data_IF_175959918153
#
_entry.id   IF_175959918153
#
_cell.length_a   1.000
_cell.length_b   1.000
_cell.length_c   1.000
_cell.angle_alpha   90.00
_cell.angle_beta   90.00
_cell.angle_gamma   90.00
#
_symmetry.space_group_name_H-M   'P 1'
#
loop_
_entity.id
_entity.type
_entity.pdbx_description
1 polymer ?
#
# COMPACT_ATOMS: atom_id res chain seq x y z
N UNK A 1 -11.73 -37.60 -9.42
CA UNK A 1 -11.41 -37.24 -8.00
C UNK A 1 -10.61 -36.04 -8.46
N UNK A 2 -11.29 -34.97 -8.52
CA UNK A 2 -10.95 -33.74 -8.08
C UNK A 2 -10.24 -32.97 -7.21
N UNK A 3 -8.72 -32.75 -6.86
CA UNK A 3 -8.51 -31.97 -5.81
C UNK A 3 -8.90 -30.35 -5.75
N UNK A 4 -9.86 -30.01 -5.17
CA UNK A 4 -10.60 -28.47 -4.74
C UNK A 4 -9.18 -28.25 -3.88
N UNK A 5 -7.92 -27.58 -4.43
CA UNK A 5 -6.65 -26.99 -4.11
C UNK A 5 -7.36 -25.31 -3.77
N UNK A 6 -7.50 -25.43 -2.40
CA UNK A 6 -8.54 -24.42 -1.32
C UNK A 6 -7.07 -23.07 -1.18
N UNK A 7 -7.09 -22.71 -2.66
CA UNK A 7 -5.82 -21.72 -2.47
C UNK A 7 -6.76 -20.53 -1.70
N UNK A 8 -6.06 -20.36 -0.78
CA UNK A 8 -6.13 -19.08 0.11
C UNK A 8 -5.92 -17.69 -0.81
N UNK A 9 -7.00 -16.77 -0.28
CA UNK A 9 -6.46 -15.26 -0.91
C UNK A 9 -5.05 -14.78 -0.60
N UNK A 10 -4.89 -14.57 -2.08
CA UNK A 10 -3.02 -14.06 -2.04
C UNK A 10 -3.27 -12.35 -0.83
N UNK A 11 -1.81 -12.81 0.04
CA UNK A 11 -1.44 -12.21 1.42
C UNK A 11 -2.56 -13.15 2.77
N UNK A 12 -2.97 -14.02 2.73
CA UNK A 12 -3.15 -14.97 3.98
C UNK A 12 -2.62 -16.19 3.72
N UNK A 13 -2.39 -17.05 4.94
CA UNK A 13 -1.43 -18.27 4.80
C UNK A 13 -1.65 -18.53 6.13
N UNK A 14 -2.32 -19.85 6.33
CA UNK A 14 -2.81 -20.92 7.39
C UNK A 14 -1.58 -21.37 8.55
N UNK A 15 -1.14 -20.76 9.54
CA UNK A 15 -0.48 -21.36 10.70
C UNK A 15 -1.24 -22.02 12.20
N UNK A 16 -0.42 -23.22 12.31
CA UNK A 16 -0.69 -23.51 13.78
C UNK A 16 -0.75 -22.64 15.07
N UNK A 17 -1.58 -22.70 15.61
CA UNK A 17 -2.22 -21.40 16.82
C UNK A 17 -2.06 -22.44 17.80
N UNK A 18 -2.09 -22.10 18.89
CA UNK A 18 -2.80 -22.38 20.29
C UNK A 18 -3.27 -21.13 21.04
N UNK A 19 -3.93 -21.62 21.51
CA UNK A 19 -5.76 -20.90 22.41
C UNK A 19 -5.49 -21.06 23.70
N UNK A 20 -5.78 -19.80 24.45
CA UNK A 20 -5.43 -20.08 25.94
C UNK A 20 -6.39 -21.30 26.65
N UNK A 21 -7.61 -22.01 26.22
CA UNK A 21 -8.09 -22.66 26.29
C UNK A 21 -7.37 -24.42 26.20
N UNK A 22 -6.90 -24.34 25.72
CA UNK A 22 -5.51 -25.47 25.23
C UNK A 22 -4.45 -25.34 24.64
N UNK A 23 -3.70 -25.09 25.23
CA UNK A 23 -2.02 -24.95 25.15
C UNK A 23 -1.12 -26.37 24.44
N UNK A 24 -1.88 -27.54 24.63
CA UNK A 24 -0.97 -28.46 24.52
C UNK A 24 -1.71 -29.23 22.54
N UNK A 25 -2.41 -28.59 22.30
CA UNK A 25 -3.31 -29.09 21.16
C UNK A 25 -3.27 -27.30 20.13
N UNK A 26 -2.27 -27.62 19.17
CA UNK A 26 -2.23 -26.65 18.37
C UNK A 26 -3.57 -26.58 17.07
N UNK A 27 -4.23 -25.66 16.56
CA UNK A 27 -5.28 -25.77 15.79
C UNK A 27 -4.79 -24.56 14.57
N UNK A 28 -5.25 -24.71 12.91
CA UNK A 28 -4.95 -24.16 12.03
C UNK A 28 -5.68 -22.61 12.28
N UNK A 29 -4.80 -21.95 11.94
CA UNK A 29 -6.00 -19.96 11.84
C UNK A 29 -5.03 -19.51 11.03
N UNK A 30 -5.82 -18.48 10.02
CA UNK A 30 -5.53 -17.36 9.07
C UNK A 30 -4.90 -16.07 9.29
N UNK A 31 -3.41 -16.06 8.98
CA UNK A 31 -2.94 -15.05 9.62
C UNK A 31 -2.87 -14.05 8.30
N UNK A 32 -2.76 -13.07 8.11
CA UNK A 32 -2.18 -12.09 7.85
C UNK A 32 -0.79 -12.07 6.70
N UNK A 33 -0.23 -12.03 5.84
CA UNK A 33 0.76 -11.92 5.34
C UNK A 33 1.24 -10.68 5.09
N UNK A 34 2.29 -10.08 5.73
CA UNK A 34 3.39 -8.98 5.71
C UNK A 34 5.01 -8.88 5.14
N UNK A 35 4.85 -8.72 3.92
CA UNK A 35 6.62 -8.85 3.69
C UNK A 35 7.15 -7.14 3.42
N UNK A 36 8.41 -7.40 3.48
CA UNK A 36 9.28 -6.40 3.27
C UNK A 36 9.04 -5.81 1.33
N UNK A 37 8.20 -4.74 1.31
CA UNK A 37 8.70 -4.49 -0.80
C UNK A 37 9.68 -3.17 -0.47
N UNK A 38 10.47 -2.77 -1.44
CA UNK A 38 11.11 -2.14 -1.62
C UNK A 38 11.01 -1.41 -3.09
N UNK A 39 10.94 -0.07 -2.65
CA UNK A 39 10.10 0.79 -4.12
C UNK A 39 11.90 1.40 -4.39
N UNK A 40 12.21 1.23 -6.04
CA UNK A 40 13.52 1.12 -6.77
C UNK A 40 13.08 1.88 -8.01
N UNK A 41 13.74 3.44 -7.82
CA UNK A 41 13.77 4.24 -8.95
C UNK A 41 14.46 4.21 -9.63
N UNK A 42 15.08 4.02 -11.12
CA UNK A 42 16.21 3.83 -12.02
C UNK A 42 17.06 2.89 -11.09
N UNK A 43 16.74 1.74 -10.72
CA UNK A 43 17.99 1.27 -9.70
C UNK A 43 18.14 1.82 -8.56
N UNK A 44 17.66 2.40 -8.11
CA UNK A 44 17.94 3.45 -6.58
C UNK A 44 16.87 3.78 -5.62
N UNK A 45 17.04 1.87 -4.32
CA UNK A 45 16.53 1.85 -3.67
C UNK A 45 15.82 3.29 -2.86
N UNK A 46 14.31 3.44 -2.74
CA UNK A 46 14.16 4.81 -2.46
C UNK A 46 13.47 4.71 -0.55
N UNK A 47 12.45 3.52 -0.44
CA UNK A 47 12.22 2.72 0.64
C UNK A 47 11.35 2.00 0.58
N UNK A 48 11.61 1.23 1.86
CA UNK A 48 10.83 -0.10 2.61
C UNK A 48 9.88 -0.03 3.22
N UNK A 49 8.86 -0.73 2.78
CA UNK A 49 7.38 -0.96 3.58
C UNK A 49 6.87 -2.70 3.50
N UNK A 50 6.65 -2.45 4.59
CA UNK A 50 5.78 -3.69 5.34
C UNK A 50 4.52 -3.49 4.67
N UNK A 51 3.93 -4.45 3.37
CA UNK A 51 2.71 -4.62 2.95
C UNK A 51 2.05 -6.04 2.56
N UNK A 52 0.93 -6.10 2.43
CA UNK A 52 0.35 -7.36 1.86
C UNK A 52 1.12 -7.50 0.34
N UNK A 53 1.17 -8.68 0.10
CA UNK A 53 2.20 -9.07 -1.51
C UNK A 53 1.48 -8.74 -2.25
N UNK A 54 0.32 -7.68 -2.51
CA UNK A 54 -1.00 -7.88 -3.63
C UNK A 54 -1.04 -6.39 -4.21
N UNK A 55 -1.42 -6.21 -5.19
CA UNK A 55 -1.89 -4.76 -5.60
C UNK A 55 -0.54 -3.71 -5.76
N UNK A 56 0.77 -4.43 -5.44
CA UNK A 56 2.27 -3.55 -5.64
C UNK A 56 2.42 -2.54 -6.66
N UNK A 57 1.62 -2.93 -7.80
CA UNK A 57 1.98 -1.86 -8.81
C UNK A 57 1.08 0.02 -8.41
N UNK A 58 -0.31 -0.44 -7.76
CA UNK A 58 -0.81 0.51 -7.27
C UNK A 58 -0.53 1.29 -6.47
N UNK A 59 0.12 0.30 -5.61
CA UNK A 59 0.98 0.65 -4.65
C UNK A 59 2.15 1.94 -5.07
N UNK A 60 2.66 1.27 -5.75
CA UNK A 60 3.99 2.15 -5.88
C UNK A 60 3.66 3.91 -6.96
N UNK A 61 2.84 3.52 -7.60
CA UNK A 61 2.04 4.68 -8.06
C UNK A 61 1.18 5.48 -6.70
N UNK A 62 0.19 4.89 -6.00
CA UNK A 62 -0.37 5.97 -5.10
C UNK A 62 1.02 6.36 -4.55
N UNK A 63 2.00 5.49 -3.83
CA UNK A 63 3.10 5.68 -3.19
C UNK A 63 3.70 7.27 -3.53
N UNK A 64 4.34 7.12 -5.11
CA UNK A 64 4.74 8.02 -6.03
C UNK A 64 3.61 9.80 -5.91
N UNK A 65 2.86 9.23 -5.89
CA UNK A 65 1.81 10.32 -6.12
C UNK A 65 1.53 10.97 -4.95
N UNK A 66 1.53 10.49 -3.63
CA UNK A 66 1.28 10.98 -2.63
C UNK A 66 2.32 11.46 -2.05
N UNK A 67 3.65 10.96 -2.29
CA UNK A 67 5.02 12.10 -1.77
C UNK A 67 4.84 13.25 -3.00
N UNK A 68 4.34 13.30 -4.20
CA UNK A 68 5.21 14.43 -4.86
C UNK A 68 6.05 13.81 -5.75
N UNK A 69 6.31 12.01 -5.74
CA UNK A 69 7.81 12.13 -6.78
C UNK A 69 7.52 11.80 -8.25
N UNK A 70 6.15 11.80 -8.34
CA UNK A 70 5.53 12.00 -9.72
C UNK A 70 4.23 12.89 -9.26
N UNK A 71 3.95 14.03 -10.83
CA UNK A 71 2.57 14.90 -11.15
C UNK A 71 1.63 13.92 -11.59
N UNK A 72 1.93 12.86 -12.75
CA UNK A 72 1.27 12.18 -13.13
C UNK A 72 1.43 10.71 -13.37
N UNK A 73 0.45 9.67 -14.07
CA UNK A 73 1.12 8.72 -13.93
C UNK A 73 2.13 7.61 -14.90
N UNK A 74 1.83 9.02 -16.07
CA UNK A 74 2.87 9.01 -17.19
C UNK A 74 4.21 9.30 -17.10
N UNK A 75 4.76 9.73 -15.92
CA UNK A 75 5.62 10.22 -15.37
C UNK A 75 6.57 8.61 -15.32
N UNK A 76 6.05 7.37 -14.93
CA UNK A 76 6.25 6.16 -14.90
C UNK A 76 6.20 5.83 -16.12
N UNK A 77 7.58 5.31 -17.12
CA UNK A 77 7.67 4.41 -18.22
C UNK A 77 7.53 2.74 -18.32
N UNK A 78 7.58 2.37 -16.75
CA UNK A 78 7.92 0.66 -16.77
C UNK A 78 7.66 0.68 -14.88
N UNK A 79 6.94 -0.34 -15.21
CA UNK A 79 7.35 -1.08 -13.55
C UNK A 79 7.13 -2.43 -13.55
N UNK A 80 8.11 -3.46 -12.96
CA UNK A 80 8.35 -4.50 -12.70
C UNK A 80 8.53 -5.02 -11.29
N UNK A 81 7.80 -6.17 -10.76
CA UNK A 81 7.92 -6.74 -9.69
C UNK A 81 8.42 -7.74 -9.79
N UNK A 82 9.59 -7.89 -8.80
CA UNK A 82 10.63 -8.66 -8.41
C UNK A 82 10.48 -9.53 -7.30
N UNK A 83 10.73 -10.45 -7.45
CA UNK A 83 11.48 -11.39 -5.77
C UNK A 83 12.90 -10.86 -5.46
N UNK A 84 13.29 -10.88 -4.16
CA UNK A 84 14.49 -10.65 -3.82
C UNK A 84 14.98 -11.02 -2.59
N UNK A 85 15.80 -10.90 -2.04
CA UNK A 85 16.52 -12.02 -0.58
C UNK A 85 15.82 -11.86 0.35
N UNK A 86 15.12 -10.76 0.53
CA UNK A 86 14.65 -10.26 1.94
C UNK A 86 13.13 -9.84 1.49
N UNK A 87 12.04 -10.11 0.11
CA UNK A 87 10.97 -9.73 0.29
C UNK A 87 10.85 -9.47 -1.36
N UNK A 88 10.03 -8.07 -1.51
CA UNK A 88 9.83 -8.05 -3.25
C UNK A 88 10.37 -6.66 -3.26
N UNK A 89 10.70 -6.30 -5.02
CA UNK A 89 11.11 -5.25 -5.42
C UNK A 89 10.07 -4.64 -6.34
N UNK A 90 9.76 -3.70 -6.38
CA UNK A 90 8.98 -2.82 -7.70
C UNK A 90 9.86 -1.82 -8.09
N UNK A 91 10.28 -2.39 -9.05
CA UNK A 91 11.68 -1.71 -10.42
C UNK A 91 10.47 -0.81 -10.71
N UNK A 92 10.91 0.76 -10.79
CA UNK A 92 10.16 1.57 -11.55
C UNK A 92 11.24 2.32 -12.58
N UNK A 93 10.57 2.43 -13.85
CA UNK A 93 11.32 2.79 -14.68
C UNK A 93 10.66 4.71 -14.55
N UNK A 94 11.33 5.48 -14.45
CA UNK A 94 11.21 6.93 -13.85
C UNK A 94 11.36 7.76 -15.20
N UNK A 95 10.57 9.12 -15.12
CA UNK A 95 11.35 10.13 -16.37
C UNK A 95 12.66 10.77 -15.41
N UNK A 96 13.30 11.42 -16.29
CA UNK A 96 14.63 11.47 -15.83
C UNK A 96 14.84 12.90 -15.48
N UNK A 97 13.44 13.72 -15.64
CA UNK A 97 13.17 15.11 -14.69
C UNK A 97 12.70 14.70 -12.79
N UNK A 98 11.84 13.66 -12.97
CA UNK A 98 11.57 13.69 -11.71
C UNK A 98 12.56 12.97 -11.10
N UNK A 99 13.49 11.79 -11.52
CA UNK A 99 14.40 11.24 -10.99
C UNK A 99 15.43 12.18 -10.59
N UNK A 100 15.59 13.58 -11.22
CA UNK A 100 17.10 14.44 -10.65
C UNK A 100 16.36 14.52 -9.30
N UNK A 101 14.93 15.45 -9.81
CA UNK A 101 14.16 15.57 -8.24
C UNK A 101 14.03 14.99 -6.74
N UNK A 102 14.38 13.91 -7.48
CA UNK A 102 14.07 12.31 -6.23
C UNK A 102 15.65 12.45 -5.81
N UNK A 103 16.60 12.47 -6.53
CA UNK A 103 18.10 12.52 -6.22
C UNK A 103 18.52 13.74 -5.10
N UNK A 104 17.95 15.04 -5.86
CA UNK A 104 17.93 16.24 -4.65
C UNK A 104 17.85 16.06 -3.39
N UNK A 105 16.02 15.23 -3.42
CA UNK A 105 15.59 15.16 -1.90
C UNK A 105 15.45 13.65 -1.15
N UNK A 106 16.65 13.38 -1.58
CA UNK A 106 16.84 11.67 -1.14
C UNK A 106 17.23 11.61 0.48
N UNK A 107 17.64 13.12 1.07
CA UNK A 107 18.29 12.91 1.94
C UNK A 107 17.55 12.91 3.04
N UNK A 108 16.02 12.69 2.93
CA UNK A 108 14.97 13.19 4.04
C UNK A 108 14.08 12.30 4.15
N UNK A 109 14.65 10.61 4.01
CA UNK A 109 13.67 10.01 4.70
C UNK A 109 13.87 8.71 5.57
N UNK A 110 14.80 8.75 5.86
CA UNK A 110 15.25 7.84 7.03
C UNK A 110 14.51 8.21 8.21
N UNK A 111 13.30 7.29 8.58
CA UNK A 111 12.35 7.39 9.99
C UNK A 111 11.53 7.72 10.02
N UNK A 112 10.15 8.39 8.92
CA UNK A 112 8.84 8.60 8.54
C UNK A 112 8.09 7.23 9.28
N UNK A 113 8.18 6.93 10.69
CA UNK A 113 7.04 6.48 11.45
C UNK A 113 5.83 7.15 11.95
N UNK A 114 4.69 6.82 11.95
CA UNK A 114 3.51 7.37 12.34
C UNK A 114 2.82 8.82 12.27
N UNK A 115 3.74 9.75 12.21
CA UNK A 115 3.07 11.15 12.16
C UNK A 115 3.73 11.77 10.82
N UNK A 116 4.58 11.52 10.29
CA UNK A 116 5.35 12.24 9.42
C UNK A 116 6.08 13.28 9.47
N UNK A 117 6.52 13.30 10.74
CA UNK A 117 7.49 14.76 11.27
C UNK A 117 8.40 14.12 11.73
N UNK A 118 8.81 12.86 12.40
CA UNK A 118 9.91 12.11 12.59
C UNK A 118 10.67 11.77 11.41
N UNK A 119 12.09 12.15 10.97
CA UNK A 119 12.83 11.63 10.06
C UNK A 119 12.69 12.78 8.82
N UNK A 120 11.99 14.40 9.27
CA UNK A 120 12.34 15.15 8.46
C UNK A 120 13.51 16.43 9.18
N UNK A 121 14.94 16.01 8.47
CA UNK A 121 15.65 16.97 9.24
C UNK A 121 15.91 18.19 8.76
N UNK A 122 15.23 18.77 8.32
CA UNK A 122 14.79 20.51 8.06
C UNK A 122 13.46 20.89 8.47
N UNK A 123 13.65 21.72 9.30
CA UNK A 123 11.74 22.69 9.50
C UNK A 123 11.06 23.03 8.63
N UNK A 124 12.13 23.29 7.48
CA UNK A 124 11.39 23.84 6.04
C UNK A 124 10.48 22.46 5.32
N UNK A 125 10.86 20.97 5.65
CA UNK A 125 10.34 19.98 4.95
C UNK A 125 8.65 19.33 5.56
N UNK A 126 8.92 20.28 6.55
CA UNK A 126 7.20 20.37 7.34
C UNK A 126 6.30 21.38 6.77
N UNK A 127 5.47 20.68 6.11
CA UNK A 127 4.36 21.43 6.01
C UNK A 127 4.36 21.49 4.22
N UNK A 128 4.78 20.87 3.40
CA UNK A 128 4.97 20.99 2.37
C UNK A 128 3.66 22.02 1.29
N UNK A 129 3.78 23.09 0.97
CA UNK A 129 2.55 23.74 0.28
C UNK A 129 1.43 22.83 0.02
N UNK A 130 0.44 22.60 0.77
CA UNK A 130 -0.78 21.64 -0.37
C UNK A 130 -1.86 22.93 -1.00
N UNK A 131 -1.58 22.89 -1.83
CA UNK A 131 -2.55 23.45 -2.96
C UNK A 131 -4.01 23.29 -2.69
N UNK A 132 -4.78 24.38 -1.98
CA UNK A 132 -6.30 24.39 -1.92
C UNK A 132 -6.99 23.50 -3.44
N UNK A 133 -8.25 22.62 -2.65
CA UNK A 133 -8.40 22.21 -3.87
C UNK A 133 -9.80 23.17 -4.17
N UNK A 134 -10.45 22.99 -5.35
CA UNK A 134 -11.37 23.71 -5.45
C UNK A 134 -12.93 22.83 -5.63
N UNK A 135 -13.63 23.37 -5.23
CA UNK A 135 -15.39 23.17 -4.41
C UNK A 135 -15.43 21.76 -5.91
N UNK A 136 -15.43 21.05 -6.11
CA UNK A 136 -15.65 20.33 -7.37
C UNK A 136 -16.64 19.18 -7.00
N UNK A 137 -16.43 18.92 -5.49
CA UNK A 137 -17.37 17.53 -5.48
C UNK A 137 -18.08 17.38 -4.47
N UNK A 138 -19.26 16.90 -5.23
CA UNK A 138 -20.53 16.44 -3.94
C UNK A 138 -20.86 15.18 -3.90
N UNK A 139 -21.42 15.13 -2.25
CA UNK A 139 -21.28 13.83 -2.11
C UNK A 139 -22.75 13.34 -1.30
N UNK A 140 -24.06 12.52 -1.76
CA UNK A 140 -24.98 12.49 -1.35
C UNK A 140 -24.92 11.96 -0.14
N UNK A 141 -25.14 11.78 1.00
CA UNK A 141 -25.04 11.08 2.28
C UNK A 141 -26.05 9.79 2.37
N UNK A 142 -27.03 10.18 1.63
CA UNK A 142 -27.98 8.79 1.67
C UNK A 142 -27.47 7.41 1.10
N UNK A 143 -26.11 7.60 0.45
CA UNK A 143 -25.38 6.54 -0.12
C UNK A 143 -24.31 6.32 0.84
N UNK A 144 -24.26 6.57 1.78
CA UNK A 144 -23.03 6.57 2.81
C UNK A 144 -22.99 5.45 3.50
N UNK A 145 -24.03 4.65 4.25
CA UNK A 145 -24.57 3.43 4.42
C UNK A 145 -24.55 2.16 3.88
N UNK A 146 -24.83 2.42 2.35
CA UNK A 146 -24.17 1.65 1.60
C UNK A 146 -23.08 0.91 1.22
N UNK A 147 -22.09 2.44 0.89
CA UNK A 147 -20.66 2.27 0.75
C UNK A 147 -19.71 1.18 1.71
N UNK A 148 -20.56 2.12 3.07
CA UNK A 148 -19.87 1.45 4.14
C UNK A 148 -19.84 -0.52 4.19
N UNK A 149 -21.37 -0.70 3.66
CA UNK A 149 -21.45 -2.09 3.73
C UNK A 149 -20.56 -2.65 2.61
N UNK A 150 -20.44 -2.28 1.83
CA UNK A 150 -19.81 -2.97 0.49
C UNK A 150 -18.16 -3.12 0.84
N UNK A 151 -17.25 -2.05 1.95
CA UNK A 151 -16.42 -2.06 2.36
C UNK A 151 -15.51 -3.50 2.44
N UNK A 152 -15.96 -4.12 3.39
CA UNK A 152 -15.81 -5.75 3.76
C UNK A 152 -15.32 -6.27 2.46
N UNK A 153 -16.53 -6.11 1.05
CA UNK A 153 -16.34 -7.22 -0.13
C UNK A 153 -15.20 -7.05 -1.01
N UNK A 154 -14.19 -5.83 -0.68
CA UNK A 154 -12.90 -5.53 -0.91
C UNK A 154 -11.72 -5.82 0.02
N UNK A 155 -11.97 -6.47 1.10
CA UNK A 155 -11.08 -7.08 2.41
C UNK A 155 -11.36 -8.71 2.77
N UNK A 156 -11.01 -9.36 1.35
CA UNK A 156 -10.92 -10.73 1.62
C UNK A 156 -9.99 -11.42 2.28
N UNK A 157 -8.92 -10.77 2.99
CA UNK A 157 -7.83 -11.35 4.13
C UNK A 157 -8.23 -10.94 5.13
N UNK A 158 -8.68 -9.62 5.12
CA UNK A 158 -9.37 -8.97 6.69
C UNK A 158 -10.91 -9.57 6.81
N UNK A 159 -11.38 -10.16 6.06
CA UNK A 159 -12.58 -11.38 6.81
C UNK A 159 -12.02 -12.41 7.07
N UNK A 160 -10.93 -12.99 6.83
CA UNK A 160 -10.08 -14.12 7.46
C UNK A 160 -8.99 -14.18 8.40
N UNK A 161 -8.71 -13.19 8.49
CA UNK A 161 -7.26 -12.36 9.29
C UNK A 161 -7.85 -11.62 10.39
N UNK A 162 -8.91 -10.40 10.17
CA UNK A 162 -9.20 -9.34 10.72
C UNK A 162 -7.86 -8.19 10.95
N UNK A 163 -6.64 -8.47 10.23
CA UNK A 163 -5.69 -7.85 10.21
C UNK A 163 -5.20 -6.70 9.13
N UNK A 164 -6.43 -6.73 8.35
CA UNK A 164 -6.26 -5.47 7.34
C UNK A 164 -6.78 -4.23 7.49
N UNK A 165 -6.50 -3.27 6.25
CA UNK A 165 -7.34 -1.88 6.35
C UNK A 165 -7.60 -1.92 4.70
N UNK A 166 -8.99 -1.41 4.48
CA UNK A 166 -9.02 -0.93 3.05
C UNK A 166 -9.38 0.42 2.84
N UNK A 167 -9.25 0.55 1.81
CA UNK A 167 -9.21 2.32 0.86
C UNK A 167 -10.10 1.78 -0.53
N UNK A 168 -11.26 2.29 -0.81
CA UNK A 168 -12.28 2.40 -1.61
C UNK A 168 -12.77 3.73 -2.26
N UNK A 169 -12.41 4.14 -3.79
CA UNK A 169 -12.81 5.29 -4.36
C UNK A 169 -14.23 5.28 -5.15
N UNK A 170 -15.10 5.88 -4.74
CA UNK A 170 -16.53 6.30 -5.15
C UNK A 170 -16.96 6.77 -6.69
N UNK A 171 -17.21 6.36 -7.02
CA UNK A 171 -17.32 7.20 -8.49
C UNK A 171 -18.56 8.02 -8.29
N UNK A 172 -18.73 9.55 -9.08
CA UNK A 172 -20.44 10.03 -8.78
C UNK A 172 -21.39 9.21 -9.75
N UNK A 173 -22.27 9.33 -9.28
CA UNK A 173 -23.11 8.57 -10.15
C UNK A 173 -23.38 9.61 -11.36
N UNK A 174 -22.96 9.04 -12.67
CA UNK A 174 -23.21 9.51 -13.80
C UNK A 174 -24.84 9.11 -13.84
N UNK A 175 -25.78 10.81 -14.14
CA UNK A 175 -26.63 10.81 -15.04
C UNK A 175 -26.37 10.81 -16.35
#
# INVERSE_FOLDING_TARGET
>A
MSDHQNSSPEGAISHAVWTRGCLTQSKPDMLATEVPVALVYNGISHVVMMTTPKDLEQFAIGFSLSEGIIECPQDIYGMDVVPSCNGLEVQIELSSRRFMGLKERRRALAGRTGCGVCGVEQLNDIGKPITPLPFTQTFNLANLDRALKHLSDFQPVGQLTGCTHAAAWRCRPVN
#
